data_IF_072693063031
#
_entry.id   IF_072693063031
#
_cell.length_a   1.000
_cell.length_b   1.000
_cell.length_c   1.000
_cell.angle_alpha   90.00
_cell.angle_beta   90.00
_cell.angle_gamma   90.00
#
_symmetry.space_group_name_H-M   'P 1'
#
loop_
_entity.id
_entity.type
_entity.pdbx_description
1 polymer ?
#
# COMPACT_ATOMS: atom_id res chain seq x y z
N UNK A 1 22.30 13.97 -36.48
CA UNK A 1 21.71 13.93 -35.18
C UNK A 1 20.50 13.45 -35.03
N UNK A 2 20.58 11.85 -34.53
CA UNK A 2 19.06 11.47 -34.55
C UNK A 2 18.95 11.59 -32.84
N UNK A 3 17.74 12.11 -32.36
CA UNK A 3 17.63 12.51 -31.30
C UNK A 3 17.08 11.31 -30.17
N UNK A 4 17.47 10.47 -29.61
CA UNK A 4 17.30 9.18 -28.72
C UNK A 4 15.47 10.15 -28.09
N UNK A 5 14.22 9.48 -28.97
CA UNK A 5 13.54 9.12 -28.21
C UNK A 5 13.28 7.69 -27.22
N UNK A 6 13.77 8.75 -26.02
CA UNK A 6 13.37 7.97 -24.95
C UNK A 6 11.96 7.51 -25.06
N UNK A 7 11.48 6.59 -25.80
CA UNK A 7 10.45 6.10 -25.35
C UNK A 7 9.87 5.85 -23.77
N UNK A 8 9.19 6.97 -23.20
CA UNK A 8 8.93 6.52 -21.81
C UNK A 8 8.45 5.36 -21.76
N UNK A 9 9.29 4.04 -20.59
CA UNK A 9 8.18 3.32 -20.50
C UNK A 9 6.52 3.72 -20.08
N UNK A 10 5.55 3.37 -20.67
CA UNK A 10 4.19 3.43 -20.43
C UNK A 10 4.01 3.37 -18.74
N UNK A 11 3.84 4.01 -17.68
CA UNK A 11 3.89 3.34 -16.40
C UNK A 11 2.70 2.43 -16.01
N UNK A 12 2.67 1.18 -15.81
CA UNK A 12 1.73 0.38 -15.53
C UNK A 12 0.65 0.71 -14.78
N UNK A 13 0.79 1.87 -13.68
CA UNK A 13 -0.29 2.51 -12.75
C UNK A 13 -0.09 3.10 -11.63
N UNK A 14 -0.64 3.37 -11.17
CA UNK A 14 -0.37 4.68 -9.52
C UNK A 14 -0.10 3.64 -8.40
N UNK A 15 0.80 4.36 -7.34
CA UNK A 15 0.56 3.97 -5.78
C UNK A 15 0.44 5.08 -4.83
N UNK A 16 -0.46 5.10 -4.60
CA UNK A 16 -0.59 6.01 -3.19
C UNK A 16 -0.73 5.25 -1.70
N UNK A 17 0.36 5.82 -0.80
CA UNK A 17 1.74 5.13 0.08
C UNK A 17 0.89 6.23 1.10
N UNK A 18 -0.09 5.45 2.11
CA UNK A 18 -0.25 6.24 3.42
C UNK A 18 0.19 5.75 4.51
N UNK A 19 1.10 7.10 5.42
CA UNK A 19 1.45 6.60 6.41
C UNK A 19 1.22 7.50 7.58
N UNK A 20 1.21 6.92 9.12
CA UNK A 20 1.23 8.09 10.11
C UNK A 20 1.97 9.04 9.62
N UNK A 21 1.51 10.93 9.83
CA UNK A 21 2.08 11.75 9.87
C UNK A 21 3.73 11.58 10.94
N UNK A 22 4.66 11.84 10.69
CA UNK A 22 5.49 11.75 12.51
C UNK A 22 5.12 12.54 13.36
N UNK A 23 4.21 12.42 13.89
CA UNK A 23 4.61 13.18 15.39
C UNK A 23 5.00 12.61 16.76
N UNK A 24 5.52 11.13 16.33
CA UNK A 24 6.51 10.72 17.46
C UNK A 24 7.71 10.47 17.10
N UNK A 25 8.28 11.05 18.68
CA UNK A 25 9.41 11.39 19.22
C UNK A 25 10.44 10.12 17.89
N UNK A 26 11.18 11.08 17.83
CA UNK A 26 12.85 11.01 16.73
C UNK A 26 13.24 9.70 16.47
N UNK A 27 13.24 8.94 17.68
CA UNK A 27 14.08 7.77 17.57
C UNK A 27 13.83 6.51 17.11
N UNK A 28 12.42 6.48 17.05
CA UNK A 28 11.16 5.85 16.07
C UNK A 28 11.12 5.68 14.73
N UNK A 29 11.66 7.45 14.40
CA UNK A 29 10.75 7.69 13.07
C UNK A 29 11.83 7.56 12.32
N UNK A 30 12.45 7.00 12.19
CA UNK A 30 13.86 6.91 11.59
C UNK A 30 14.18 5.04 10.67
N UNK A 31 13.05 4.09 11.54
CA UNK A 31 13.23 3.20 11.03
C UNK A 31 12.17 2.62 10.01
N UNK A 32 10.96 3.82 10.26
CA UNK A 32 9.94 3.60 9.53
C UNK A 32 10.23 4.19 8.23
N UNK A 33 11.30 5.42 8.23
CA UNK A 33 11.34 6.01 6.73
C UNK A 33 12.03 5.30 6.48
N UNK A 34 13.49 4.73 6.73
CA UNK A 34 13.89 3.84 5.90
C UNK A 34 13.08 2.27 4.82
N UNK A 35 12.30 2.31 5.57
CA UNK A 35 11.17 0.53 5.29
C UNK A 35 10.21 1.59 3.80
N UNK A 36 9.67 2.45 4.15
CA UNK A 36 8.92 3.30 3.35
C UNK A 36 9.68 3.85 2.09
N UNK A 37 10.87 3.90 2.25
CA UNK A 37 11.67 4.69 1.33
C UNK A 37 11.99 3.63 -0.25
N UNK A 38 12.29 1.93 0.89
CA UNK A 38 12.93 1.19 0.36
C UNK A 38 11.78 0.29 -0.48
N UNK A 39 10.24 0.03 0.41
CA UNK A 39 9.06 0.27 -0.50
C UNK A 39 8.52 1.19 -2.09
N UNK A 40 8.56 2.62 -1.55
CA UNK A 40 8.57 3.01 -2.64
C UNK A 40 9.74 3.40 -3.79
N UNK A 41 11.02 2.88 -3.77
CA UNK A 41 11.65 2.48 -4.62
C UNK A 41 11.90 1.28 -5.16
N UNK A 42 11.41 0.38 -4.65
CA UNK A 42 10.82 -0.93 -5.04
C UNK A 42 9.43 -0.96 -6.35
N UNK A 43 8.14 -0.18 -5.92
CA UNK A 43 7.62 0.11 -6.17
C UNK A 43 7.62 0.78 -8.10
N UNK A 44 8.45 2.15 -7.34
CA UNK A 44 9.03 2.71 -8.65
C UNK A 44 9.40 2.14 -9.88
N UNK A 45 10.53 1.27 -9.23
CA UNK A 45 11.80 0.27 -10.31
C UNK A 45 10.94 -0.67 -10.72
N UNK A 46 9.52 -0.94 -10.69
CA UNK A 46 8.51 -1.82 -11.00
C UNK A 46 7.75 -1.33 -11.89
N UNK A 47 8.21 0.01 -12.09
CA UNK A 47 7.15 1.15 -13.43
C UNK A 47 5.84 1.60 -12.75
N UNK A 48 5.61 1.71 -11.35
CA UNK A 48 4.60 2.15 -10.94
C UNK A 48 4.77 3.12 -10.55
N UNK A 49 4.12 4.59 -10.76
CA UNK A 49 3.71 6.01 -10.21
C UNK A 49 3.44 5.80 -8.86
N UNK A 50 4.62 6.72 -7.80
CA UNK A 50 4.87 6.47 -6.47
C UNK A 50 4.49 7.95 -5.73
N UNK A 51 3.26 8.12 -5.17
CA UNK A 51 3.02 9.57 -4.24
C UNK A 51 2.79 8.51 -3.03
N UNK A 52 3.71 9.84 -1.45
CA UNK A 52 3.81 9.51 -0.31
C UNK A 52 2.92 9.83 0.51
N UNK A 53 2.08 9.96 1.14
CA UNK A 53 1.15 10.74 1.77
C UNK A 53 1.55 10.27 3.23
N UNK A 54 1.83 11.41 4.36
CA UNK A 54 1.66 11.96 5.50
C UNK A 54 0.01 11.67 5.89
N UNK A 55 -0.67 11.27 6.80
CA UNK A 55 -2.15 11.56 6.91
C UNK A 55 -2.05 12.83 7.84
N UNK A 56 -2.38 14.49 7.95
CA UNK A 56 -2.20 14.87 8.79
C UNK A 56 -3.41 14.83 9.52
N UNK A 57 -3.79 15.05 10.83
CA UNK A 57 -5.03 15.35 11.07
C UNK A 57 -6.07 16.29 11.43
N UNK A 58 -5.64 17.84 10.72
CA UNK A 58 -6.26 18.58 10.91
C UNK A 58 -7.46 19.02 8.97
N UNK A 59 -6.82 18.24 8.51
CA UNK A 59 -7.62 18.01 7.00
C UNK A 59 -8.51 16.50 7.21
N UNK A 60 -9.57 16.66 6.46
CA UNK A 60 -10.31 15.31 6.34
C UNK A 60 -10.05 14.65 5.71
N UNK A 61 -9.55 13.62 6.59
CA UNK A 61 -8.69 12.11 5.71
C UNK A 61 -9.28 11.98 4.59
N UNK A 62 -10.07 11.73 4.39
CA UNK A 62 -10.92 11.62 3.47
C UNK A 62 -10.51 12.25 1.87
N UNK A 63 -11.20 13.65 2.24
CA UNK A 63 -10.25 14.59 1.17
C UNK A 63 -8.54 14.08 0.95
N UNK A 64 -7.79 14.41 2.09
CA UNK A 64 -6.20 13.82 1.70
C UNK A 64 -6.01 12.88 1.15
N UNK A 65 -6.89 11.58 0.87
CA UNK A 65 -6.87 10.44 0.22
C UNK A 65 -7.31 10.30 -0.97
N UNK A 66 -8.53 11.10 -1.48
CA UNK A 66 -8.48 11.58 -2.82
C UNK A 66 -8.31 12.79 -3.64
N UNK A 67 -7.48 13.23 -2.75
CA UNK A 67 -6.32 14.41 -3.36
C UNK A 67 -5.23 13.59 -4.01
N UNK A 68 -4.83 12.73 -3.10
CA UNK A 68 -3.71 11.97 -3.46
C UNK A 68 -4.05 10.73 -4.29
N UNK A 69 -5.39 10.04 -4.79
CA UNK A 69 -5.67 9.64 -5.35
C UNK A 69 -5.57 9.87 -6.78
N UNK A 70 -5.86 11.44 -7.18
CA UNK A 70 -6.16 12.43 -8.15
C UNK A 70 -4.78 12.77 -9.04
N UNK A 71 -3.80 13.14 -7.92
CA UNK A 71 -2.37 13.15 -8.23
C UNK A 71 -2.04 12.16 -8.35
N UNK A 72 -2.26 11.32 -8.30
CA UNK A 72 -1.48 9.38 -8.59
C UNK A 72 -1.83 9.03 -10.09
N UNK A 73 -2.87 9.41 -10.06
CA UNK A 73 -3.65 9.31 -11.67
C UNK A 73 -3.32 10.31 -12.70
N UNK A 74 -3.28 11.45 -12.14
CA UNK A 74 -2.77 12.89 -13.33
C UNK A 74 -0.85 11.94 -13.84
N UNK A 75 -0.27 11.66 -12.45
CA UNK A 75 1.26 11.24 -12.99
C UNK A 75 0.98 9.86 -13.80
N UNK A 76 -0.16 9.14 -13.64
CA UNK A 76 0.06 7.77 -14.92
C UNK A 76 -0.45 7.79 -16.36
N UNK A 77 -0.96 8.92 -16.36
CA UNK A 77 -1.85 9.59 -17.62
C UNK A 77 -2.89 8.37 -18.14
N UNK A 78 -2.53 7.83 -19.31
CA UNK A 78 -3.55 6.55 -19.82
C UNK A 78 -3.86 5.46 -18.80
N UNK A 79 -2.73 5.46 -18.09
CA UNK A 79 -3.05 4.19 -16.88
C UNK A 79 -3.79 4.55 -15.49
N UNK A 80 -4.12 6.16 -15.36
CA UNK A 80 -4.39 7.15 -13.95
C UNK A 80 -5.82 6.63 -13.89
N UNK A 81 -6.51 5.05 -14.08
CA UNK A 81 -7.77 4.25 -13.70
C UNK A 81 -7.09 2.82 -13.08
N UNK A 82 -5.28 2.76 -13.10
CA UNK A 82 -5.12 1.29 -12.10
C UNK A 82 -4.71 1.73 -11.05
N UNK A 83 -5.29 2.32 -10.06
CA UNK A 83 -4.43 2.67 -8.62
C UNK A 83 -4.38 1.40 -7.53
N UNK A 84 -3.41 1.59 -6.81
CA UNK A 84 -2.93 0.57 -5.07
C UNK A 84 -3.21 1.72 -4.48
N UNK A 85 -3.93 1.36 -3.52
CA UNK A 85 -3.49 1.57 -2.35
C UNK A 85 -2.96 1.02 -0.89
N UNK A 86 -1.71 1.37 -1.09
CA UNK A 86 -0.39 1.19 0.08
C UNK A 86 -1.39 2.01 1.40
N UNK A 87 -1.39 1.41 2.71
CA UNK A 87 -1.49 2.18 3.85
C UNK A 87 -0.81 1.04 4.98
N UNK A 88 -0.42 1.62 6.05
CA UNK A 88 0.19 1.51 7.20
C UNK A 88 -0.03 1.57 8.65
N UNK A 89 -0.60 1.06 9.59
CA UNK A 89 -0.96 0.92 10.63
C UNK A 89 -2.51 1.56 10.91
N UNK A 90 -2.16 2.47 11.34
CA UNK A 90 -3.68 3.49 11.94
C UNK A 90 -4.16 4.21 10.85
N UNK A 91 -2.96 4.26 9.64
CA UNK A 91 -3.65 5.19 8.57
C UNK A 91 -4.68 4.38 7.46
N UNK A 92 -4.18 3.04 7.88
CA UNK A 92 -5.01 1.67 6.89
C UNK A 92 -6.90 2.13 6.95
N UNK A 93 -7.37 2.28 8.15
CA UNK A 93 -9.25 2.55 8.23
C UNK A 93 -9.11 3.80 7.40
N UNK A 94 -8.41 4.66 7.46
CA UNK A 94 -8.64 6.15 6.85
C UNK A 94 -8.67 6.07 5.21
N UNK A 95 -7.31 5.50 5.00
CA UNK A 95 -7.19 5.19 3.28
C UNK A 95 -8.72 4.42 2.91
N UNK A 96 -8.46 3.22 3.50
CA UNK A 96 -9.52 2.45 2.59
C UNK A 96 -11.10 3.01 2.74
N UNK A 97 -11.79 4.00 3.58
CA UNK A 97 -12.72 4.86 3.70
C UNK A 97 -12.43 6.04 2.66
N UNK A 98 -11.81 6.77 2.85
CA UNK A 98 -11.67 7.32 1.79
C UNK A 98 -11.00 6.84 0.35
N UNK A 99 -11.10 5.93 0.04
CA UNK A 99 -10.50 4.99 -1.60
C UNK A 99 -11.91 4.60 -1.85
N UNK A 100 -13.19 4.29 -0.57
CA UNK A 100 -14.29 3.70 -0.80
C UNK A 100 -14.80 4.01 -2.03
N UNK A 101 -15.09 5.42 -2.29
CA UNK A 101 -16.08 5.81 -3.84
C UNK A 101 -15.08 5.63 -5.04
N UNK A 102 -13.81 5.73 -5.07
CA UNK A 102 -13.09 6.40 -6.36
C UNK A 102 -12.68 4.57 -7.32
N UNK A 103 -13.57 4.54 -8.35
CA UNK A 103 -13.21 3.47 -8.90
C UNK A 103 -11.89 2.94 -10.01
N UNK A 104 -10.99 4.27 -9.84
CA UNK A 104 -9.77 4.11 -10.36
C UNK A 104 -8.99 3.15 -9.31
N UNK A 105 -9.12 2.95 -7.79
CA UNK A 105 -8.39 2.21 -6.90
C UNK A 105 -9.03 0.85 -7.54
N UNK A 106 -8.22 -0.10 -7.38
CA UNK A 106 -7.95 -1.39 -7.61
C UNK A 106 -7.56 -2.55 -6.77
N UNK A 107 -6.78 -2.10 -5.85
CA UNK A 107 -6.09 -3.05 -5.33
C UNK A 107 -5.77 -2.62 -3.91
N UNK A 108 -5.23 -2.87 -2.86
CA UNK A 108 -4.69 -2.45 -1.21
C UNK A 108 -4.44 -3.38 -0.68
N UNK A 109 -2.76 -2.49 -0.12
CA UNK A 109 -2.46 -3.13 0.40
C UNK A 109 -1.67 -2.37 1.55
N UNK A 110 -1.98 -3.60 2.50
CA UNK A 110 -1.81 -3.07 4.31
C UNK A 110 -0.98 -3.86 5.44
N UNK A 111 -0.20 -2.66 5.48
CA UNK A 111 1.26 -2.96 6.64
C UNK A 111 0.65 -3.10 8.05
N UNK A 112 0.45 -3.96 8.69
CA UNK A 112 -0.19 -4.08 9.91
C UNK A 112 -1.60 -2.90 9.87
N UNK A 113 -2.41 -3.26 9.03
CA UNK A 113 -3.01 -2.30 8.75
C UNK A 113 -4.19 -2.30 9.90
N UNK A 114 -4.94 -1.31 10.94
CA UNK A 114 -5.73 -1.48 11.88
C UNK A 114 -7.01 -0.69 11.37
N UNK A 115 -8.02 -1.56 11.33
CA UNK A 115 -8.92 -1.04 10.59
C UNK A 115 -10.49 -1.14 11.54
N UNK A 116 -11.29 -0.33 11.34
CA UNK A 116 -13.16 -0.17 11.93
C UNK A 116 -13.53 -1.21 11.12
N UNK A 117 -14.95 -1.44 11.60
CA UNK A 117 -15.78 -2.08 10.75
C UNK A 117 -16.25 -1.57 9.81
N UNK A 118 -16.37 -0.58 9.41
CA UNK A 118 -16.66 0.10 8.26
C UNK A 118 -15.62 -0.27 6.98
N UNK A 119 -14.39 -0.07 7.10
CA UNK A 119 -13.43 -0.34 6.48
C UNK A 119 -13.28 -1.55 6.20
N UNK A 120 -13.50 -2.27 7.05
CA UNK A 120 -13.64 -3.71 6.58
C UNK A 120 -14.49 -4.68 5.81
N UNK A 121 -16.20 -4.24 6.50
CA UNK A 121 -17.00 -4.30 5.81
C UNK A 121 -16.76 -3.90 3.79
N UNK A 122 -16.25 -2.28 3.82
CA UNK A 122 -16.20 -1.79 2.48
C UNK A 122 -14.71 -2.61 1.39
N UNK A 123 -13.67 -3.50 1.76
CA UNK A 123 -13.02 -4.08 1.72
C UNK A 123 -13.58 -5.74 1.26
N UNK A 124 -14.59 -6.06 2.18
CA UNK A 124 -14.95 -7.50 1.68
C UNK A 124 -15.93 -7.52 0.61
N UNK A 125 -16.97 -6.10 0.61
CA UNK A 125 -17.83 -6.05 0.02
C UNK A 125 -17.20 -5.46 -2.09
N UNK A 126 -15.98 -5.25 -1.90
CA UNK A 126 -15.13 -5.07 -2.97
C UNK A 126 -14.69 -6.56 -3.54
N UNK A 127 -15.67 -7.27 -4.06
CA UNK A 127 -15.25 -8.13 -4.81
C UNK A 127 -14.29 -8.50 -6.31
N UNK A 128 -14.28 -7.27 -6.60
CA UNK A 128 -13.58 -6.73 -7.93
C UNK A 128 -12.22 -6.45 -7.20
N UNK A 129 -11.63 -6.06 -6.25
CA UNK A 129 -10.88 -5.53 -5.72
C UNK A 129 -9.47 -6.40 -4.55
N UNK A 130 -8.48 -6.68 -4.83
CA UNK A 130 -8.10 -7.47 -3.92
C UNK A 130 -7.15 -7.31 -2.95
N UNK A 131 -6.66 -7.37 -1.49
CA UNK A 131 -6.50 -7.24 -0.78
C UNK A 131 -5.49 -7.67 -0.56
N UNK A 132 -3.81 -7.75 -0.49
CA UNK A 132 -2.45 -7.65 0.20
C UNK A 132 -2.42 -7.66 1.92
N UNK A 133 -2.85 -8.55 2.73
CA UNK A 133 -2.44 -7.72 4.26
C UNK A 133 -1.62 -8.43 4.12
N UNK A 134 -0.34 -7.70 5.18
CA UNK A 134 0.98 -7.89 5.30
C UNK A 134 1.03 -8.07 7.25
N UNK A 135 1.45 -8.90 7.68
CA UNK A 135 1.24 -8.42 9.29
C UNK A 135 2.18 -9.63 10.31
N UNK A 136 2.74 -8.62 11.28
CA UNK A 136 3.79 -9.72 12.47
C UNK A 136 3.14 -9.92 13.49
N UNK A 137 2.73 -11.59 13.81
CA UNK A 137 2.23 -11.85 14.48
C UNK A 137 1.70 -11.68 16.55
N UNK A 138 3.02 -10.75 16.42
CA UNK A 138 3.00 -10.13 17.91
C UNK A 138 1.82 -8.65 18.03
N UNK A 139 1.38 -8.30 16.49
CA UNK A 139 0.45 -7.13 16.32
C UNK A 139 -0.88 -8.20 16.41
N UNK A 140 -1.45 -8.22 17.48
CA UNK A 140 -2.65 -9.03 17.65
C UNK A 140 -3.97 -8.38 17.13
N UNK A 141 -3.78 -7.17 17.69
CA UNK A 141 -5.38 -6.43 16.42
C UNK A 141 -5.51 -6.12 15.52
N UNK A 142 -3.82 -6.11 14.90
CA UNK A 142 -4.25 -5.56 13.13
C UNK A 142 -4.22 -7.14 12.65
N UNK A 143 -3.43 -8.05 13.46
CA UNK A 143 -3.70 -9.23 12.38
C UNK A 143 -4.88 -9.97 12.53
N UNK A 144 -6.15 -9.59 13.92
CA UNK A 144 -7.55 -9.78 13.73
C UNK A 144 -7.82 -9.25 12.35
N UNK A 145 -7.62 -7.98 12.46
CA UNK A 145 -8.84 -6.91 11.25
C UNK A 145 -8.42 -7.73 10.58
N UNK A 146 -6.99 -8.13 9.80
CA UNK A 146 -6.77 -8.49 8.50
C UNK A 146 -7.06 -9.67 8.01
N UNK A 147 -7.28 -10.75 9.17
CA UNK A 147 -7.43 -11.96 9.20
C UNK A 147 -9.01 -11.70 8.96
N UNK A 148 -9.67 -10.65 9.23
CA UNK A 148 -11.25 -10.59 9.45
C UNK A 148 -11.65 -10.56 7.56
N UNK A 149 -10.48 -9.57 6.73
CA UNK A 149 -10.47 -9.12 5.82
C UNK A 149 -10.16 -9.75 4.70
N UNK A 150 -9.33 -10.98 4.95
CA UNK A 150 -9.11 -12.04 4.00
C UNK A 150 -9.77 -12.76 4.14
N UNK A 151 -10.41 -13.26 5.13
CA UNK A 151 -11.69 -14.46 5.57
C UNK A 151 -12.69 -14.16 4.98
N UNK A 152 -13.21 -12.38 4.60
CA UNK A 152 -14.52 -11.99 4.17
C UNK A 152 -14.41 -11.57 2.56
N UNK A 153 -13.18 -11.67 2.59
CA UNK A 153 -13.10 -11.19 0.86
C UNK A 153 -13.34 -12.27 0.24
N UNK A 154 -13.91 -12.05 -1.12
CA UNK A 154 -14.83 -13.02 -2.50
C UNK A 154 -13.13 -12.49 -3.79
N UNK A 155 -12.40 -12.01 -3.63
CA UNK A 155 -11.27 -11.74 -4.35
C UNK A 155 -10.32 -13.12 -4.07
N UNK A 156 -10.21 -14.07 -5.20
CA UNK A 156 -9.38 -14.73 -5.23
C UNK A 156 -7.97 -14.17 -5.30
N UNK A 157 -7.14 -13.38 -5.74
CA UNK A 157 -6.26 -12.52 -5.19
C UNK A 157 -6.06 -11.85 -4.16
N UNK A 158 -6.97 -12.20 -3.24
CA UNK A 158 -6.71 -11.67 -1.62
C UNK A 158 -5.75 -12.46 -1.38
N UNK A 159 -4.95 -12.05 -0.17
CA UNK A 159 -4.05 -12.72 0.35
C UNK A 159 -3.47 -12.59 1.88
N UNK A 160 -2.72 -13.08 2.80
CA UNK A 160 -2.54 -12.81 3.90
C UNK A 160 -1.02 -12.89 4.20
N UNK A 161 -0.36 -12.35 4.19
CA UNK A 161 1.07 -13.08 4.81
C UNK A 161 1.52 -12.52 6.15
N UNK A 162 1.86 -13.69 7.21
CA UNK A 162 2.05 -13.58 8.65
C UNK A 162 3.19 -13.55 9.33
N UNK A 163 4.32 -12.95 9.70
CA UNK A 163 5.72 -13.22 10.01
C UNK A 163 5.70 -13.20 11.36
N UNK A 164 6.88 -13.79 12.07
CA UNK A 164 7.24 -13.70 13.53
C UNK A 164 7.84 -12.54 13.43
N UNK A 165 8.16 -12.05 14.63
CA UNK A 165 9.36 -10.98 15.06
C UNK A 165 9.68 -9.77 13.97
N UNK A 166 8.54 -9.55 12.98
CA UNK A 166 8.93 -8.27 12.14
C UNK A 166 8.45 -7.13 12.16
N UNK A 167 7.85 -6.69 13.05
CA UNK A 167 7.38 -5.41 14.23
C UNK A 167 6.06 -4.89 13.33
N UNK A 168 6.33 -3.42 13.15
CA UNK A 168 4.48 -2.83 12.30
C UNK A 168 5.19 -2.26 11.27
N UNK A 169 3.92 -2.30 10.28
CA UNK A 169 4.01 -1.11 8.92
C UNK A 169 5.01 -1.27 8.51
N UNK A 170 5.71 -0.27 7.79
CA UNK A 170 6.88 -0.37 7.02
C UNK A 170 7.92 -0.62 7.79
N UNK A 171 8.24 -0.38 8.72
CA UNK A 171 9.21 -1.09 9.71
C UNK A 171 9.30 -2.69 9.22
N UNK A 172 8.38 -3.65 9.29
CA UNK A 172 8.62 -4.55 8.80
C UNK A 172 9.58 -4.88 7.46
N UNK A 173 9.63 -3.73 6.57
CA UNK A 173 10.64 -4.38 5.58
C UNK A 173 11.94 -4.36 5.75
N UNK A 174 12.29 -3.37 6.97
CA UNK A 174 13.56 -3.30 7.57
C UNK A 174 14.30 -4.10 8.26
N UNK A 175 13.20 -4.74 9.30
CA UNK A 175 13.40 -5.79 9.76
C UNK A 175 13.47 -7.05 8.76
N UNK A 176 12.59 -7.44 7.67
CA UNK A 176 12.84 -8.33 7.17
C UNK A 176 14.58 -8.53 6.27
N UNK A 177 14.38 -7.09 5.67
CA UNK A 177 15.72 -7.51 4.96
C UNK A 177 17.60 -7.56 6.38
N UNK A 178 17.25 -7.43 7.55
CA UNK A 178 17.92 -7.36 8.62
C UNK A 178 17.63 -9.18 9.00
N UNK A 179 16.83 -9.79 9.12
CA UNK A 179 17.18 -10.97 9.51
C UNK A 179 17.23 -12.01 8.21
N UNK A 180 16.49 -11.61 7.07
CA UNK A 180 16.78 -12.65 5.49
C UNK A 180 17.44 -11.87 4.53
N UNK A 181 18.87 -11.48 5.40
CA UNK A 181 19.62 -10.84 3.79
C UNK A 181 19.49 -11.94 2.20
N UNK A 182 19.29 -12.82 2.63
CA UNK A 182 19.62 -14.07 1.17
C UNK A 182 17.82 -14.23 0.84
N UNK A 183 17.08 -14.02 1.67
CA UNK A 183 15.83 -14.06 0.85
C UNK A 183 15.26 -12.93 -0.44
N UNK A 184 14.34 -12.87 -0.77
CA UNK A 184 13.98 -11.90 -1.94
C UNK A 184 12.88 -11.08 -0.82
N UNK A 185 13.86 -9.42 -1.23
CA UNK A 185 13.34 -8.48 -0.34
C UNK A 185 11.99 -8.53 -0.15
N UNK A 186 11.31 -8.09 1.05
CA UNK A 186 9.61 -8.00 1.17
C UNK A 186 9.09 -7.12 0.20
N UNK A 187 9.88 -5.91 -0.08
CA UNK A 187 9.53 -4.38 -0.60
C UNK A 187 8.85 -4.68 -1.97
N UNK A 188 10.18 -6.25 -2.72
CA UNK A 188 9.77 -6.47 -4.60
C UNK A 188 8.73 -7.93 -4.19
N UNK A 189 8.60 -8.07 -3.45
CA UNK A 189 7.51 -8.97 -3.52
C UNK A 189 6.51 -8.01 -3.06
N UNK A 190 6.31 -7.18 -2.51
CA UNK A 190 4.91 -5.91 -2.32
C UNK A 190 4.46 -5.59 -3.67
N UNK A 191 5.93 -5.34 -4.47
CA UNK A 191 6.19 -4.56 -5.80
C UNK A 191 5.48 -5.63 -6.67
N UNK A 192 5.78 -6.25 -6.65
CA UNK A 192 5.34 -7.76 -8.10
C UNK A 192 3.98 -7.50 -7.24
N UNK A 193 3.24 -8.00 -6.23
CA UNK A 193 2.23 -8.48 -6.30
C UNK A 193 1.21 -7.25 -6.57
N UNK A 194 1.49 -5.80 -6.10
CA UNK A 194 0.75 -4.91 -6.86
C UNK A 194 1.18 -4.57 -8.14
N UNK A 195 1.96 -4.73 -8.76
CA UNK A 195 2.78 -4.84 -10.37
C UNK A 195 0.95 -5.80 -11.41
N UNK A 196 1.19 -7.00 -10.61
CA UNK A 196 0.38 -7.84 -11.00
C UNK A 196 -0.98 -7.53 -10.85
N UNK A 197 -1.70 -6.87 -9.44
CA UNK A 197 -3.22 -6.74 -9.40
C UNK A 197 -3.30 -5.89 -10.25
N UNK A 198 -2.77 -4.79 -10.82
CA UNK A 198 -2.72 -3.51 -11.18
C UNK A 198 -2.13 -3.99 -13.31
N UNK A 199 -1.94 -4.78 -13.42
CA UNK A 199 -2.06 -5.48 -14.59
C UNK A 199 -3.28 -6.61 -15.17
N UNK A 200 -3.82 -6.84 -14.38
CA UNK A 200 -4.70 -8.20 -14.61
C UNK A 200 -6.46 -7.47 -14.38
N UNK A 201 -6.26 -5.53 -14.57
CA UNK A 201 -7.57 -5.19 -14.69
C UNK A 201 -7.32 -4.83 -15.92
N UNK A 202 -8.23 -5.56 -17.04
CA UNK A 202 -8.12 -5.02 -18.39
C UNK A 202 -9.48 -5.86 -18.87
#
# INVERSE_FOLDING_TARGET
MKSKEQTAESCVGGVAIFGASNGVRRNKADEHAGGRDRLANALGASGLAVLRIGLQRDLSVQQSVRSAIERVASECGENGTRIAVLAEGEAADAAVLGARSDWRVRSFVLLSGRLGQQAKEALTEWADNPALCIVSSEDKRSLRDMSDVYLGSRHADTDIKVFEGMGYGAGMVESWAKHFPEREPLERYIAGWVRHSLSSVG
#
